data_IF_012739032801
#
_entry.id   IF_012739032801
#
_cell.length_a   1.000
_cell.length_b   1.000
_cell.length_c   1.000
_cell.angle_alpha   90.00
_cell.angle_beta   90.00
_cell.angle_gamma   90.00
#
_symmetry.space_group_name_H-M   'P 1'
#
loop_
_entity.id
_entity.type
_entity.pdbx_description
1 polymer ?
#
# COMPACT_ATOMS: atom_id res chain seq x y z
N UNK A 1 9.72 -29.93 32.17
CA UNK A 1 10.47 -28.58 31.15
C UNK A 1 9.00 -28.69 30.06
N UNK A 2 8.39 -27.84 30.36
CA UNK A 2 7.34 -27.49 29.45
C UNK A 2 7.55 -27.19 27.68
N UNK A 3 6.99 -28.45 26.73
CA UNK A 3 7.25 -27.74 25.40
C UNK A 3 6.15 -26.55 25.56
N UNK A 4 6.77 -25.77 24.80
CA UNK A 4 5.75 -24.54 24.21
C UNK A 4 5.75 -24.74 23.02
N UNK A 5 4.53 -25.62 22.33
CA UNK A 5 3.96 -25.40 21.26
C UNK A 5 3.81 -24.17 20.50
N UNK A 6 4.63 -24.12 19.43
CA UNK A 6 4.16 -22.65 18.29
C UNK A 6 2.94 -22.99 17.55
N UNK A 7 2.05 -21.93 17.96
CA UNK A 7 0.81 -21.86 17.70
C UNK A 7 0.72 -19.98 16.58
N UNK A 8 1.47 -20.15 15.67
CA UNK A 8 0.77 -18.53 14.79
C UNK A 8 -0.58 -18.50 14.85
N UNK A 9 -0.98 -17.15 14.66
CA UNK A 9 -2.53 -16.57 15.07
C UNK A 9 -2.78 -16.99 13.58
N UNK A 10 -3.83 -17.87 13.25
CA UNK A 10 -4.77 -17.94 11.92
C UNK A 10 -5.67 -16.79 11.60
N UNK A 11 -5.24 -15.65 11.25
CA UNK A 11 -6.05 -14.72 10.60
C UNK A 11 -5.66 -14.64 9.30
N UNK A 12 -6.01 -15.40 8.48
CA UNK A 12 -5.96 -15.09 7.09
C UNK A 12 -6.79 -14.45 6.58
N UNK A 13 -7.26 -12.71 6.06
CA UNK A 13 -8.67 -12.44 5.86
C UNK A 13 -9.37 -13.17 4.76
N UNK A 14 -10.76 -13.93 5.55
CA UNK A 14 -11.63 -14.54 3.93
C UNK A 14 -12.11 -13.67 3.64
N UNK A 15 -11.64 -12.90 2.36
CA UNK A 15 -12.38 -12.50 1.38
C UNK A 15 -13.27 -13.00 0.89
N UNK A 16 -14.20 -12.74 0.92
CA UNK A 16 -15.48 -13.68 0.43
C UNK A 16 -15.88 -12.52 -0.62
N UNK A 17 -15.33 -13.46 -1.93
CA UNK A 17 -15.12 -12.95 -3.58
C UNK A 17 -16.66 -13.93 -3.67
N UNK A 18 -17.51 -13.11 -3.59
CA UNK A 18 -19.17 -13.79 -4.05
C UNK A 18 -18.44 -13.54 -5.91
N UNK A 19 -17.94 -14.60 -6.25
CA UNK A 19 -18.53 -14.57 -7.89
C UNK A 19 -19.19 -14.35 -8.86
N UNK A 20 -19.26 -13.42 -8.55
CA UNK A 20 -20.49 -12.90 -9.47
C UNK A 20 -19.96 -12.80 -11.07
N UNK A 21 -19.88 -14.49 -11.74
CA UNK A 21 -19.49 -14.10 -13.12
C UNK A 21 -20.60 -13.32 -14.03
N UNK A 22 -20.47 -12.45 -14.65
CA UNK A 22 -21.45 -11.70 -15.50
C UNK A 22 -21.05 -12.42 -16.44
N UNK A 23 -22.56 -13.04 -17.23
CA UNK A 23 -22.92 -14.02 -18.30
C UNK A 23 -21.52 -13.18 -19.55
N UNK A 24 -20.40 -13.74 -20.75
CA UNK A 24 -20.49 -13.18 -21.46
C UNK A 24 -18.49 -12.47 -21.24
N UNK A 25 -18.44 -12.07 -20.21
CA UNK A 25 -16.84 -11.86 -19.86
C UNK A 25 -16.15 -12.56 -19.82
N UNK A 26 -15.05 -12.37 -21.54
CA UNK A 26 -14.14 -13.75 -21.30
C UNK A 26 -12.82 -13.68 -19.93
N UNK A 27 -12.75 -12.33 -19.94
CA UNK A 27 -11.05 -11.88 -18.99
C UNK A 27 -11.59 -10.58 -18.57
N UNK A 28 -11.32 -11.51 -17.15
CA UNK A 28 -11.59 -9.66 -16.10
C UNK A 28 -10.22 -9.32 -15.22
N UNK A 29 -9.54 -8.33 -15.36
CA UNK A 29 -8.32 -8.21 -14.84
C UNK A 29 -8.47 -7.39 -13.78
N UNK A 30 -9.37 -6.66 -13.63
CA UNK A 30 -9.74 -5.80 -12.37
C UNK A 30 -11.01 -6.23 -11.19
N UNK A 31 -11.02 -5.97 -10.26
CA UNK A 31 -11.57 -5.96 -9.41
C UNK A 31 -12.75 -5.21 -9.21
N UNK A 32 -14.21 -5.37 -8.77
CA UNK A 32 -15.21 -4.80 -9.16
C UNK A 32 -15.38 -3.34 -8.04
N UNK A 33 -14.58 -3.46 -6.84
CA UNK A 33 -14.88 -2.53 -6.15
C UNK A 33 -13.71 -2.30 -5.49
N UNK A 34 -13.07 -1.06 -5.06
CA UNK A 34 -11.76 -0.39 -4.43
C UNK A 34 -11.75 0.43 -3.47
N UNK A 35 -11.12 0.40 -2.79
CA UNK A 35 -11.38 1.19 -1.35
C UNK A 35 -10.82 2.44 -2.20
N UNK A 36 -11.79 3.53 -1.73
CA UNK A 36 -11.45 5.18 -1.92
C UNK A 36 -11.85 5.17 -0.32
N UNK A 37 -10.21 6.21 0.02
CA UNK A 37 -10.36 6.79 2.01
C UNK A 37 -9.74 8.61 1.49
N UNK A 38 -10.60 9.36 1.50
CA UNK A 38 -10.12 11.00 1.77
C UNK A 38 -8.72 10.97 2.46
N UNK A 39 -8.16 11.54 2.14
CA UNK A 39 -6.95 11.64 3.28
C UNK A 39 -6.47 13.28 3.39
N UNK A 40 -7.46 13.95 4.50
CA UNK A 40 -7.08 15.24 4.61
C UNK A 40 -5.90 15.45 5.97
N UNK A 41 -6.17 14.74 7.19
CA UNK A 41 -5.40 15.23 8.45
C UNK A 41 -3.89 14.57 7.88
N UNK A 42 -2.88 15.43 8.59
CA UNK A 42 -1.20 15.16 8.31
C UNK A 42 -1.44 13.48 8.40
N UNK A 43 -1.33 13.81 10.31
CA UNK A 43 -1.23 11.80 10.72
C UNK A 43 -2.04 10.70 10.02
N UNK A 44 -3.23 10.91 9.01
CA UNK A 44 -3.90 9.76 8.44
C UNK A 44 -3.07 9.64 6.98
N UNK A 45 -2.62 10.71 6.52
CA UNK A 45 -2.02 10.81 5.22
C UNK A 45 -0.41 9.97 5.86
N UNK A 46 0.42 10.41 6.68
CA UNK A 46 1.39 9.69 7.26
C UNK A 46 1.42 8.30 7.37
N UNK A 47 0.25 7.87 7.82
CA UNK A 47 -0.25 6.58 8.08
C UNK A 47 -0.24 5.68 6.78
N UNK A 48 -0.74 6.49 6.13
CA UNK A 48 -1.29 5.64 4.57
C UNK A 48 0.32 5.45 3.30
N UNK A 49 1.11 6.27 3.70
CA UNK A 49 2.53 6.81 2.93
C UNK A 49 3.50 5.43 3.77
N UNK A 50 3.35 5.05 5.35
CA UNK A 50 3.83 4.44 5.46
C UNK A 50 3.15 2.92 5.39
N UNK A 51 2.13 2.57 5.72
CA UNK A 51 1.49 1.64 5.06
C UNK A 51 1.90 0.95 3.51
N UNK A 52 1.72 1.95 2.74
CA UNK A 52 2.12 1.55 1.10
C UNK A 52 3.38 1.39 1.09
N UNK A 53 4.44 2.44 1.65
CA UNK A 53 5.94 1.89 1.45
C UNK A 53 6.41 0.65 1.78
N UNK A 54 5.48 0.34 3.43
CA UNK A 54 6.14 -0.85 4.02
C UNK A 54 5.94 -2.30 3.22
N UNK A 55 4.61 -2.14 2.34
CA UNK A 55 3.42 -3.47 1.87
C UNK A 55 4.59 -4.43 1.01
N UNK A 56 5.77 -3.76 0.07
CA UNK A 56 6.82 -4.64 -0.37
C UNK A 56 7.87 -5.17 0.39
N UNK A 57 7.86 -5.04 1.68
CA UNK A 57 8.44 -5.67 2.79
C UNK A 57 7.80 -6.44 3.11
N UNK A 58 6.50 -6.41 4.36
CA UNK A 58 5.59 -6.98 3.86
C UNK A 58 5.76 -8.14 3.32
N UNK A 59 5.74 -8.22 1.80
CA UNK A 59 5.19 -9.19 0.49
C UNK A 59 6.85 -10.12 0.76
N UNK A 60 7.68 -9.50 1.16
CA UNK A 60 9.11 -9.93 0.88
C UNK A 60 9.63 -9.57 -0.48
N UNK A 61 8.97 -8.81 -1.12
CA UNK A 61 9.89 -8.25 -2.15
C UNK A 61 11.37 -7.59 -2.08
N UNK A 62 11.43 -6.94 -0.77
CA UNK A 62 12.72 -6.29 -0.37
C UNK A 62 12.68 -6.02 0.86
N UNK A 63 14.18 -6.13 1.03
CA UNK A 63 14.55 -5.86 2.73
C UNK A 63 13.64 -4.76 3.20
N UNK A 64 13.88 -3.65 2.67
CA UNK A 64 13.86 -2.33 2.95
C UNK A 64 12.96 -1.14 2.13
N UNK A 65 12.20 -0.35 2.21
CA UNK A 65 11.26 -0.03 1.41
C UNK A 65 12.07 0.40 0.26
N UNK A 66 12.73 1.33 0.73
CA UNK A 66 13.56 2.15 -0.30
C UNK A 66 14.21 1.72 -1.57
N UNK A 67 14.09 0.58 -1.64
CA UNK A 67 14.81 -0.51 -2.66
C UNK A 67 13.91 -0.56 -3.54
N UNK A 68 12.72 -0.60 -3.35
CA UNK A 68 11.64 -1.39 -3.93
C UNK A 68 11.12 -0.03 -5.33
N UNK A 69 11.89 -0.38 -6.35
CA UNK A 69 11.89 0.27 -7.68
C UNK A 69 10.38 1.08 -8.09
N UNK A 70 9.36 0.48 -7.89
CA UNK A 70 8.22 0.37 -7.80
C UNK A 70 7.41 1.20 -7.39
N UNK A 71 7.71 1.73 -6.11
CA UNK A 71 7.41 2.79 -5.32
C UNK A 71 7.87 4.33 -5.03
N UNK A 72 7.07 5.20 -4.91
CA UNK A 72 8.07 6.28 -4.38
C UNK A 72 8.68 6.45 -2.74
N UNK A 73 8.42 5.12 -2.20
CA UNK A 73 9.31 4.92 -0.76
C UNK A 73 10.73 6.03 -0.57
N UNK A 74 11.67 5.64 -1.85
CA UNK A 74 13.06 6.02 -1.93
C UNK A 74 12.59 7.86 -2.04
N UNK A 75 11.57 8.44 -2.83
CA UNK A 75 11.52 9.37 -1.94
C UNK A 75 11.63 9.79 -0.96
N UNK A 76 10.46 9.17 -0.16
CA UNK A 76 9.89 10.04 0.94
C UNK A 76 10.75 9.80 2.11
N UNK A 77 11.61 8.52 2.06
CA UNK A 77 12.62 8.30 2.98
C UNK A 77 14.37 8.53 2.82
N UNK A 78 14.33 8.67 1.68
CA UNK A 78 15.75 9.39 1.20
C UNK A 78 15.81 10.67 0.78
N UNK A 79 15.14 11.31 0.10
CA UNK A 79 14.70 12.28 -0.50
C UNK A 79 15.32 12.45 -1.97
N UNK A 80 15.70 11.31 -2.12
CA UNK A 80 16.22 11.04 -3.57
C UNK A 80 15.14 10.28 -4.41
N UNK A 81 15.16 11.05 -5.80
CA UNK A 81 14.16 10.27 -7.50
C UNK A 81 14.25 9.30 -7.39
N UNK A 82 13.02 8.56 -7.69
CA UNK A 82 13.00 7.28 -8.43
C UNK A 82 13.34 7.51 -10.01
N UNK A 83 12.49 6.48 -10.40
CA UNK A 83 12.72 6.55 -11.92
C UNK A 83 11.81 7.65 -12.57
N UNK A 84 10.84 7.48 -11.62
CA UNK A 84 9.52 8.59 -11.93
C UNK A 84 9.68 9.49 -10.94
N UNK A 85 9.79 11.11 -11.12
CA UNK A 85 9.88 12.18 -10.27
C UNK A 85 8.58 12.45 -9.64
N UNK A 86 8.18 12.01 -8.56
CA UNK A 86 7.33 12.44 -7.78
C UNK A 86 7.52 13.68 -6.61
N UNK A 87 6.34 14.84 -6.76
CA UNK A 87 5.96 15.63 -5.88
C UNK A 87 5.84 15.63 -4.61
N UNK A 88 6.04 15.75 -3.27
CA UNK A 88 5.78 15.92 -2.11
C UNK A 88 4.35 16.49 -2.15
N UNK A 89 3.69 15.67 -1.08
CA UNK A 89 2.19 15.88 -1.08
C UNK A 89 1.72 17.52 -0.71
N UNK A 90 2.68 17.76 0.59
CA UNK A 90 2.48 18.59 1.24
C UNK A 90 2.82 20.65 0.31
N UNK A 91 3.58 20.43 -1.10
CA UNK A 91 3.55 21.22 -1.83
C UNK A 91 2.27 21.82 -2.47
N UNK A 92 1.69 19.98 -2.66
CA UNK A 92 0.13 20.80 -3.32
C UNK A 92 -0.55 21.71 -2.20
N UNK A 93 -0.78 21.48 -0.95
CA UNK A 93 -1.46 22.25 0.02
C UNK A 93 -1.02 24.05 -0.75
N UNK A 94 0.19 24.26 -0.29
CA UNK A 94 0.81 25.44 -0.43
C UNK A 94 0.47 25.84 -1.63
N UNK A 95 0.42 25.44 -2.71
CA UNK A 95 -0.52 25.93 -4.05
C UNK A 95 -1.83 26.02 -4.22
N UNK A 96 -2.36 25.83 -3.37
CA UNK A 96 -4.11 25.64 -3.17
C UNK A 96 -4.68 27.02 -2.47
N UNK A 97 -3.23 27.73 -1.50
CA UNK A 97 -3.63 28.56 -0.52
C UNK A 97 -3.02 29.73 -0.75
N UNK A 98 -2.09 30.11 -2.01
CA UNK A 98 -1.74 31.27 -2.65
C UNK A 98 -2.56 31.62 -3.82
#
# INVERSE_FOLDING_TARGET
>A
MSTVSLTAPTEFLSGNSVETKKKGVKHKIFEDSFDCKECFTYEFIQQKLQYMHYNPVKAGLVNIPELYEHSSAKFYITGEQGIYPVTHYAELYERGNN
#
